data_IF_786550178113
#
_entry.id   IF_786550178113
#
_cell.length_a   1.000
_cell.length_b   1.000
_cell.length_c   1.000
_cell.angle_alpha   90.00
_cell.angle_beta   90.00
_cell.angle_gamma   90.00
#
_symmetry.space_group_name_H-M   'P 1'
#
loop_
_entity.id
_entity.type
_entity.pdbx_description
1 polymer ?
#
# COMPACT_ATOMS: atom_id res chain seq x y z
N UNK A 1 -12.61 22.15 -4.18
CA UNK A 1 -12.68 22.46 -2.44
C UNK A 1 -13.66 20.90 -2.47
N UNK A 2 -12.84 19.46 -1.89
CA UNK A 2 -13.63 18.84 -1.47
C UNK A 2 -13.39 18.50 0.13
N UNK A 3 -14.83 18.70 0.35
CA UNK A 3 -14.72 19.01 1.82
C UNK A 3 -14.24 17.77 2.66
N UNK A 4 -13.28 17.45 3.24
CA UNK A 4 -12.99 16.41 3.99
C UNK A 4 -14.06 16.27 4.81
N UNK A 5 -14.66 14.89 5.37
CA UNK A 5 -15.46 15.11 6.35
C UNK A 5 -14.34 14.91 8.01
N UNK A 6 -14.18 16.20 8.45
CA UNK A 6 -13.94 16.37 9.39
C UNK A 6 -13.99 15.16 10.60
N UNK A 7 -14.15 14.02 10.95
CA UNK A 7 -14.29 13.05 11.98
C UNK A 7 -13.41 14.01 12.74
N UNK A 8 -14.59 14.71 14.09
CA UNK A 8 -14.44 14.92 15.48
C UNK A 8 -13.58 13.94 16.08
N UNK A 9 -12.52 14.45 16.59
CA UNK A 9 -11.60 13.75 17.88
C UNK A 9 -12.35 13.39 18.84
N UNK A 10 -12.66 11.74 18.49
CA UNK A 10 -12.96 10.61 19.66
C UNK A 10 -12.37 10.01 19.66
N UNK A 11 -12.78 9.54 21.51
CA UNK A 11 -11.86 8.54 21.34
C UNK A 11 -11.95 7.11 20.90
N UNK A 12 -10.53 6.58 21.14
CA UNK A 12 -10.45 4.89 20.42
C UNK A 12 -11.67 4.31 20.49
N UNK A 13 -12.40 4.06 21.49
CA UNK A 13 -13.89 2.78 21.81
C UNK A 13 -14.80 3.79 21.03
N UNK A 14 -14.83 4.97 20.51
CA UNK A 14 -15.98 5.38 20.24
C UNK A 14 -16.28 5.30 18.49
N UNK A 15 -14.66 5.77 18.65
CA UNK A 15 -14.70 5.42 16.73
C UNK A 15 -14.91 4.36 16.46
N UNK A 16 -14.39 3.04 17.39
CA UNK A 16 -14.59 1.70 16.84
C UNK A 16 -16.51 1.80 16.65
N UNK A 17 -16.79 1.80 17.94
CA UNK A 17 -18.34 1.96 17.58
C UNK A 17 -18.78 2.71 16.48
N UNK A 18 -18.70 3.83 16.04
CA UNK A 18 -19.01 4.59 14.98
C UNK A 18 -18.51 3.78 13.65
N UNK A 19 -17.69 3.11 13.31
CA UNK A 19 -16.97 2.26 12.48
C UNK A 19 -18.08 0.90 12.53
N UNK A 20 -18.45 0.39 13.56
CA UNK A 20 -19.64 -1.03 13.51
C UNK A 20 -21.03 -0.49 13.22
N UNK A 21 -21.58 0.58 13.79
CA UNK A 21 -22.65 1.14 13.00
C UNK A 21 -22.37 1.50 11.79
N UNK A 22 -21.75 2.39 11.33
CA UNK A 22 -21.43 2.26 9.70
C UNK A 22 -21.05 1.15 9.17
N UNK A 23 -20.91 0.26 9.24
CA UNK A 23 -21.22 -1.48 8.86
C UNK A 23 -22.39 -1.78 8.77
N UNK A 24 -23.05 -1.69 10.16
CA UNK A 24 -24.75 -1.96 10.02
C UNK A 24 -25.30 -1.13 9.29
N UNK A 25 -25.38 0.24 8.60
CA UNK A 25 -26.19 0.62 8.43
C UNK A 25 -25.29 0.76 6.68
N UNK A 26 -24.30 -0.33 6.02
CA UNK A 26 -24.59 -0.35 4.81
C UNK A 26 -23.31 1.01 4.27
N UNK A 27 -22.77 1.64 5.07
CA UNK A 27 -22.35 2.82 4.14
C UNK A 27 -21.24 2.68 3.60
N UNK A 28 -21.42 3.19 1.87
CA UNK A 28 -20.25 2.84 1.06
C UNK A 28 -19.15 3.40 1.03
N UNK A 29 -17.91 2.73 0.93
CA UNK A 29 -16.42 3.32 1.30
C UNK A 29 -16.81 4.22 -0.02
N UNK A 30 -15.72 5.17 -0.09
CA UNK A 30 -15.29 5.66 -2.01
C UNK A 30 -14.12 4.77 -2.57
N UNK A 31 -14.63 5.00 -3.77
CA UNK A 31 -13.70 4.03 -4.83
C UNK A 31 -12.47 3.79 -4.63
N UNK A 32 -11.62 4.51 -4.34
CA UNK A 32 -10.07 4.42 -3.90
C UNK A 32 -10.02 3.61 -2.74
N UNK A 33 -10.60 3.12 -1.81
CA UNK A 33 -10.41 2.68 -0.56
C UNK A 33 -10.52 0.71 -1.05
N UNK A 34 -9.44 0.16 -0.80
CA UNK A 34 -9.24 -1.33 -0.48
C UNK A 34 -8.55 -2.03 0.70
N UNK A 35 -9.70 -3.44 1.01
CA UNK A 35 -8.52 -4.15 1.99
C UNK A 35 -7.21 -4.17 1.48
N UNK A 36 -6.58 -3.81 0.40
CA UNK A 36 -5.43 -4.35 0.38
C UNK A 36 -4.54 -2.73 0.49
N UNK A 37 -3.96 -2.77 1.47
CA UNK A 37 -3.26 -1.65 1.54
C UNK A 37 -1.51 -2.07 0.91
N UNK A 38 -0.78 -0.94 0.39
CA UNK A 38 0.62 -1.01 -0.10
C UNK A 38 1.42 0.29 0.92
N UNK A 39 2.17 -0.58 1.54
CA UNK A 39 3.06 0.42 2.74
C UNK A 39 4.65 0.35 2.05
N UNK A 40 5.09 1.75 2.38
CA UNK A 40 6.35 1.87 1.96
C UNK A 40 7.38 2.31 2.97
N UNK A 41 8.46 2.81 3.03
CA UNK A 41 9.38 2.59 4.36
C UNK A 41 9.75 2.30 5.43
N UNK A 42 9.17 0.88 5.19
CA UNK A 42 9.31 0.26 6.09
C UNK A 42 11.15 0.02 6.78
N UNK A 43 11.24 -0.44 7.85
CA UNK A 43 12.64 -1.11 8.19
C UNK A 43 13.15 -2.18 7.60
N UNK A 44 14.04 -2.43 7.02
CA UNK A 44 14.61 -3.42 6.02
C UNK A 44 14.75 -4.15 7.11
N UNK A 45 14.95 -4.45 8.41
CA UNK A 45 15.36 -5.81 9.48
C UNK A 45 13.41 -5.66 9.78
N UNK A 46 12.55 -5.29 9.45
CA UNK A 46 11.41 -5.88 9.98
C UNK A 46 10.63 -7.08 10.22
N UNK A 47 10.35 -7.89 11.36
CA UNK A 47 9.84 -9.10 11.30
C UNK A 47 8.46 -9.46 11.03
N UNK A 48 8.26 -10.50 10.70
CA UNK A 48 6.97 -10.86 10.30
C UNK A 48 6.04 -10.71 11.45
N UNK A 49 6.18 -10.87 12.80
CA UNK A 49 5.89 -10.66 14.16
C UNK A 49 5.30 -9.35 14.45
N UNK A 50 6.81 -8.42 14.02
CA UNK A 50 5.94 -7.17 14.10
C UNK A 50 5.24 -6.51 12.89
N UNK A 51 5.04 -6.56 12.61
CA UNK A 51 4.02 -6.61 11.26
C UNK A 51 2.58 -6.87 11.63
N UNK A 52 2.46 -7.98 11.99
CA UNK A 52 1.14 -8.24 12.78
C UNK A 52 0.84 -7.94 14.13
N UNK A 53 2.02 -7.53 14.61
CA UNK A 53 1.74 -6.51 16.10
C UNK A 53 1.30 -5.14 15.66
N UNK A 54 1.44 -4.27 14.34
CA UNK A 54 1.21 -3.17 13.78
C UNK A 54 0.23 -3.13 13.58
N UNK A 55 0.01 -3.99 12.29
CA UNK A 55 -1.32 -3.63 11.84
C UNK A 55 -1.98 -4.83 12.47
N UNK A 56 -2.51 -5.29 12.85
CA UNK A 56 -3.66 -6.92 13.48
C UNK A 56 -4.34 -5.30 14.38
N UNK A 57 -3.52 -4.75 15.20
CA UNK A 57 -4.77 -3.95 15.90
C UNK A 57 -5.79 -3.18 15.39
N UNK A 58 -5.71 -3.11 14.19
CA UNK A 58 -6.56 -2.71 13.36
C UNK A 58 -7.88 -3.63 12.96
N UNK A 59 -7.51 -4.43 12.74
CA UNK A 59 -8.32 -5.90 12.46
C UNK A 59 -7.92 -6.83 11.50
N UNK A 60 -8.58 -8.59 11.21
CA UNK A 60 -8.14 -9.25 10.90
C UNK A 60 -7.29 -9.28 9.63
N UNK A 61 -6.18 -10.21 9.78
CA UNK A 61 -5.54 -9.76 8.49
C UNK A 61 -5.12 -10.99 7.53
N UNK A 62 -5.78 -11.18 6.49
CA UNK A 62 -5.82 -12.39 5.39
C UNK A 62 -4.23 -12.76 5.28
N UNK A 63 -3.04 -11.83 4.77
CA UNK A 63 -2.34 -11.67 4.16
C UNK A 63 -1.14 -10.48 4.18
N UNK A 64 -0.10 -10.93 4.70
CA UNK A 64 1.34 -9.72 4.53
C UNK A 64 1.70 -10.06 3.75
N UNK A 65 2.74 -9.57 2.66
CA UNK A 65 3.59 -9.66 1.81
C UNK A 65 4.44 -8.49 1.86
N UNK A 66 6.00 -9.17 1.92
CA UNK A 66 7.01 -8.19 2.42
C UNK A 66 7.70 -8.18 1.04
N UNK A 67 8.13 -7.04 0.43
CA UNK A 67 9.38 -6.99 -1.05
C UNK A 67 10.42 -7.68 -0.58
N UNK A 68 11.19 -8.37 -0.87
CA UNK A 68 12.29 -9.35 -1.28
C UNK A 68 13.58 -8.88 -1.75
N UNK A 69 13.13 -8.19 -2.44
CA UNK A 69 13.84 -7.78 -3.85
C UNK A 69 14.77 -6.28 -3.37
N UNK A 70 16.07 -6.40 -4.03
CA UNK A 70 16.62 -5.22 -3.77
C UNK A 70 15.67 -3.74 -4.36
N UNK A 71 14.53 -4.15 -5.34
CA UNK A 71 13.74 -2.76 -5.50
C UNK A 71 12.58 -2.75 -5.12
N UNK A 72 12.29 -4.05 -4.04
CA UNK A 72 11.50 -3.81 -3.29
C UNK A 72 10.99 -3.93 -1.87
N UNK A 73 12.53 -3.97 -1.46
CA UNK A 73 12.51 -4.15 0.03
C UNK A 73 11.98 -3.15 0.85
N UNK A 74 12.07 -2.57 1.94
CA UNK A 74 11.15 -2.11 2.57
C UNK A 74 9.64 -1.34 1.92
N UNK A 75 9.22 -2.11 1.33
CA UNK A 75 7.67 -2.02 1.42
C UNK A 75 7.30 -3.92 1.59
N UNK A 76 5.66 -3.15 1.70
CA UNK A 76 4.95 -4.52 2.00
C UNK A 76 3.79 -4.63 1.25
N UNK A 77 2.81 -5.15 0.98
CA UNK A 77 1.22 -5.60 0.55
C UNK A 77 0.39 -5.93 1.77
N UNK A 78 -0.15 -5.49 2.82
CA UNK A 78 -1.16 -5.65 3.81
C UNK A 78 -2.61 -5.90 3.30
N UNK A 79 -2.89 -7.48 3.63
CA UNK A 79 -4.20 -7.47 3.42
C UNK A 79 -5.05 -7.68 4.03
N UNK A 80 -6.49 -7.10 4.79
CA UNK A 80 -7.46 -7.44 5.58
C UNK A 80 -8.48 -8.13 4.97
N UNK A 81 -9.12 -8.73 6.04
CA UNK A 81 -10.36 -9.30 6.13
C UNK A 81 -11.39 -8.50 4.92
N UNK A 82 -11.55 -7.39 6.05
CA UNK A 82 -12.60 -6.47 6.10
C UNK A 82 -11.94 -5.55 5.68
N UNK A 83 -12.79 -4.28 4.27
CA UNK A 83 -12.47 -3.20 4.07
C UNK A 83 -12.09 -1.84 5.16
N UNK A 84 -13.47 -1.70 6.38
CA UNK A 84 -13.22 -0.81 6.90
C UNK A 84 -11.86 -1.13 8.15
N UNK A 85 -11.83 -2.21 7.84
CA UNK A 85 -10.06 -2.18 8.97
C UNK A 85 -9.40 -2.06 7.92
N UNK A 86 -8.50 -2.03 6.75
CA UNK A 86 -7.81 -1.65 5.96
C UNK A 86 -8.24 0.14 6.04
N UNK A 87 -8.94 0.30 5.96
CA UNK A 87 -9.32 2.05 5.78
C UNK A 87 -8.74 2.91 7.12
N UNK A 88 -8.84 1.92 8.57
CA UNK A 88 -8.99 2.19 9.59
C UNK A 88 -7.46 2.24 9.77
N UNK A 89 -6.79 1.22 9.27
CA UNK A 89 -5.72 0.87 9.30
C UNK A 89 -5.07 2.03 8.56
N UNK A 90 -5.38 2.54 7.28
CA UNK A 90 -4.91 3.35 6.38
C UNK A 90 -4.48 4.71 6.90
N UNK A 91 -5.82 5.14 7.90
CA UNK A 91 -5.48 6.67 8.09
C UNK A 91 -5.33 6.99 9.61
N UNK A 92 -4.26 5.56 9.95
CA UNK A 92 -3.89 5.58 11.16
C UNK A 92 -2.17 5.63 11.30
N UNK A 93 -2.06 4.69 10.49
CA UNK A 93 -0.50 3.96 10.22
C UNK A 93 -0.03 4.83 8.79
N UNK A 94 -0.24 6.07 8.39
CA UNK A 94 0.63 6.72 7.82
C UNK A 94 1.15 7.88 8.50
N UNK A 95 2.46 7.99 8.37
CA UNK A 95 3.00 8.60 9.14
C UNK A 95 3.53 7.84 10.45
N UNK A 96 3.05 6.87 10.96
CA UNK A 96 3.97 5.97 12.33
C UNK A 96 5.29 6.09 12.16
N UNK A 97 5.92 6.13 13.28
CA UNK A 97 7.56 6.00 13.54
C UNK A 97 7.47 4.03 14.09
N UNK A 98 8.14 3.63 13.10
CA UNK A 98 8.90 2.26 13.54
C UNK A 98 10.52 2.82 13.08
N UNK A 99 10.99 2.38 14.00
CA UNK A 99 12.41 2.11 13.89
C UNK A 99 13.28 3.91 13.17
N UNK A 100 12.47 4.78 13.84
CA UNK A 100 12.97 5.78 13.44
C UNK A 100 12.49 6.58 11.90
N UNK A 101 11.58 5.34 11.08
CA UNK A 101 10.80 4.98 9.83
C UNK A 101 9.73 5.55 10.15
N UNK A 102 9.19 6.85 9.30
CA UNK A 102 7.88 7.16 9.46
C UNK A 102 7.00 6.56 8.00
N UNK A 103 5.73 5.47 8.12
CA UNK A 103 5.48 4.47 7.33
C UNK A 103 4.78 5.51 6.62
N UNK A 104 4.37 5.15 5.15
CA UNK A 104 3.75 5.75 4.32
C UNK A 104 2.99 4.11 3.77
N UNK A 105 1.38 4.47 4.30
CA UNK A 105 0.53 3.32 3.83
C UNK A 105 -0.88 3.96 3.06
N UNK A 106 -0.88 3.48 1.56
CA UNK A 106 -1.59 4.31 0.49
C UNK A 106 -2.18 2.61 0.33
N UNK A 107 -3.47 3.22 -0.46
CA UNK A 107 -4.88 1.98 -0.83
C UNK A 107 -4.20 1.57 -1.87
N UNK A 108 -4.25 -0.05 -2.02
CA UNK A 108 -3.68 -0.42 -3.39
C UNK A 108 -4.01 0.26 -4.86
N UNK A 109 -3.54 0.36 -5.49
CA UNK A 109 -3.84 0.66 -7.02
C UNK A 109 -3.45 -0.44 -8.13
N UNK A 110 -4.72 -0.89 -8.58
CA UNK A 110 -4.24 -1.50 -9.71
C UNK A 110 -3.73 -1.32 -10.79
N UNK A 111 -3.90 0.04 -11.42
CA UNK A 111 -3.00 0.64 -12.34
C UNK A 111 -2.35 1.42 -12.16
N UNK A 112 -1.66 1.17 -10.97
CA UNK A 112 0.22 1.34 -10.91
C UNK A 112 0.91 0.37 -10.77
N UNK A 113 0.21 -0.84 -9.97
CA UNK A 113 1.17 -1.73 -10.32
C UNK A 113 1.09 -2.50 -11.04
N UNK A 114 0.22 -2.60 -12.35
CA UNK A 114 0.88 -3.00 -13.51
C UNK A 114 1.03 -1.99 -14.91
N UNK A 115 1.16 -0.77 -14.43
CA UNK A 115 2.07 -0.25 -15.06
C UNK A 115 3.63 -0.01 -15.01
N UNK A 116 4.04 -0.57 -13.84
CA UNK A 116 5.42 -0.60 -13.82
C UNK A 116 5.78 -2.25 -14.44
N UNK A 117 5.27 -3.49 -14.56
CA UNK A 117 5.16 -4.54 -15.07
C UNK A 117 5.11 -4.40 -16.69
N UNK A 118 4.18 -3.87 -17.25
CA UNK A 118 3.96 -3.44 -18.70
C UNK A 118 5.44 -3.00 -19.09
N UNK A 119 6.09 -1.30 -17.89
CA UNK A 119 6.76 -1.33 -18.67
C UNK A 119 8.34 -2.39 -18.75
N UNK A 120 9.07 -2.83 -17.76
CA UNK A 120 9.36 -4.11 -17.53
C UNK A 120 9.68 -4.94 -18.77
N UNK A 121 8.72 -5.56 -19.12
CA UNK A 121 8.35 -6.22 -20.22
C UNK A 121 8.99 -5.69 -21.45
N UNK A 122 8.62 -4.35 -21.74
CA UNK A 122 8.73 -3.85 -22.81
C UNK A 122 9.85 -2.79 -23.03
N UNK A 123 10.75 -3.21 -22.00
CA UNK A 123 12.00 -3.25 -21.52
C UNK A 123 12.99 -4.35 -22.09
N UNK A 124 12.57 -5.16 -21.82
CA UNK A 124 13.06 -6.53 -21.52
C UNK A 124 12.71 -6.84 -23.39
N UNK A 125 11.68 -6.45 -23.91
CA UNK A 125 11.70 -7.01 -25.53
C UNK A 125 12.45 -6.44 -26.22
N UNK A 126 12.59 -4.72 -25.52
CA UNK A 126 13.54 -3.73 -26.55
C UNK A 126 14.53 -4.30 -26.18
N UNK A 127 15.67 -4.65 -25.47
CA UNK A 127 16.67 -4.70 -25.47
C UNK A 127 16.96 -6.52 -26.24
N UNK A 128 16.12 -7.53 -25.49
CA UNK A 128 15.92 -8.66 -26.87
C UNK A 128 15.99 -8.48 -28.24
N UNK A 129 15.67 -7.43 -28.75
CA UNK A 129 15.33 -6.90 -30.33
C UNK A 129 16.35 -6.21 -30.51
N UNK A 130 16.85 -5.19 -29.89
CA UNK A 130 18.42 -4.83 -30.29
C UNK A 130 19.62 -5.38 -30.42
N UNK A 131 19.28 -6.50 -29.24
CA UNK A 131 20.38 -7.70 -29.36
C UNK A 131 20.06 -8.40 -30.81
N UNK A 132 18.92 -8.81 -30.84
CA UNK A 132 18.48 -9.96 -32.00
C UNK A 132 19.02 -9.20 -32.88
N UNK A 133 19.43 -7.41 -33.61
CA UNK A 133 19.06 -7.09 -34.95
C UNK A 133 20.66 -5.82 -35.17
N UNK A 134 21.50 -6.18 -33.67
CA UNK A 134 22.61 -5.74 -34.07
C UNK A 134 22.25 -3.70 -34.06
N UNK A 135 21.29 -3.66 -33.14
CA UNK A 135 20.80 -1.74 -33.20
C UNK A 135 21.32 -1.40 -32.08
N UNK A 136 22.46 -0.88 -32.02
CA UNK A 136 23.04 0.77 -31.51
C UNK A 136 22.17 2.10 -31.91
N UNK A 137 21.71 1.98 -30.96
CA UNK A 137 21.23 3.36 -31.10
C UNK A 137 22.28 4.41 -30.86
N UNK A 138 22.46 5.42 -31.88
CA UNK A 138 23.61 6.81 -32.29
C UNK A 138 23.29 7.36 -30.71
N UNK A 139 23.96 7.58 -30.24
CA UNK A 139 23.47 8.79 -28.94
C UNK A 139 23.31 9.77 -29.52
N UNK A 140 21.89 10.35 -29.57
CA UNK A 140 22.14 12.23 -30.53
C UNK A 140 22.30 12.93 -29.16
N UNK A 141 23.17 13.68 -29.61
CA UNK A 141 24.10 14.17 -27.91
C UNK A 141 23.21 15.52 -27.47
N UNK A 142 23.38 16.04 -26.47
CA UNK A 142 22.36 17.66 -25.78
C UNK A 142 21.90 18.29 -26.87
#
# INVERSE_FOLDING_TARGET
MVERPLYPNYDHKDRKMAMQAARRQGVRLPPEVNRILYVRNLPYKITAEEMYDIFGKYGGIRQIRVGNTAETKGTAYVVYEDIFDAKNACDHLSGFNVCGRYLVVLYYQANRAFKKIDQDKKQAELDKMKAKYGLSTPEIGK
#
